data_IF_857357927569
#
_entry.id   IF_857357927569
#
_cell.length_a   1.000
_cell.length_b   1.000
_cell.length_c   1.000
_cell.angle_alpha   90.00
_cell.angle_beta   90.00
_cell.angle_gamma   90.00
#
_symmetry.space_group_name_H-M   'P 1'
#
loop_
_entity.id
_entity.type
_entity.pdbx_description
1 polymer ?
#
# COMPACT_ATOMS: atom_id res chain seq x y z
N UNK A 1 13.16 42.17 -13.52
CA UNK A 1 11.88 42.81 -13.44
C UNK A 1 11.50 43.13 -11.73
N UNK A 2 11.34 44.59 -11.32
CA UNK A 2 11.14 44.84 -9.64
C UNK A 2 10.54 43.93 -8.46
N UNK A 3 10.91 43.70 -7.78
CA UNK A 3 10.35 43.37 -6.13
C UNK A 3 9.79 44.20 -5.66
N UNK A 4 8.20 44.11 -5.21
CA UNK A 4 7.66 44.90 -4.41
C UNK A 4 6.72 44.48 -4.03
N UNK A 5 6.40 44.20 -2.69
CA UNK A 5 5.89 44.55 -1.59
C UNK A 5 5.36 44.09 -0.17
N UNK A 6 6.04 44.71 0.69
CA UNK A 6 6.06 44.46 2.06
C UNK A 6 4.99 43.64 2.92
N UNK A 7 5.24 42.46 3.28
CA UNK A 7 4.19 42.06 4.41
C UNK A 7 4.95 41.66 5.85
N UNK A 8 5.00 43.02 6.49
CA UNK A 8 5.68 43.20 8.01
C UNK A 8 5.56 41.55 8.81
N UNK A 9 5.87 41.02 9.30
CA UNK A 9 5.96 39.44 10.22
C UNK A 9 5.07 40.28 11.23
N UNK A 10 3.76 39.52 11.76
CA UNK A 10 3.41 40.14 13.22
C UNK A 10 4.90 39.75 13.99
N UNK A 11 4.41 41.29 15.49
CA UNK A 11 5.93 40.99 16.81
C UNK A 11 5.69 39.28 17.19
N UNK A 12 6.93 38.87 17.28
CA UNK A 12 7.02 37.60 17.90
C UNK A 12 7.31 38.28 19.94
N UNK A 13 6.03 38.17 20.07
CA UNK A 13 6.08 37.81 21.50
C UNK A 13 7.22 37.20 22.46
N UNK A 14 8.92 37.19 23.04
CA UNK A 14 9.39 36.32 23.36
C UNK A 14 9.10 36.32 24.94
N UNK A 15 8.50 35.64 25.50
CA UNK A 15 8.27 35.71 26.86
C UNK A 15 9.86 35.30 27.74
N UNK A 16 10.82 35.82 27.93
CA UNK A 16 11.48 36.13 29.00
C UNK A 16 11.49 35.61 30.25
N UNK A 17 11.44 34.25 30.82
CA UNK A 17 10.94 34.18 31.93
C UNK A 17 12.15 34.33 33.15
N UNK A 18 11.74 35.98 33.83
CA UNK A 18 12.94 36.37 35.02
C UNK A 18 13.19 34.97 35.73
N UNK A 19 14.45 35.13 35.81
CA UNK A 19 15.55 33.79 36.96
C UNK A 19 14.87 34.44 38.49
N UNK A 20 14.49 33.84 39.13
CA UNK A 20 14.28 34.18 40.82
C UNK A 20 15.58 33.08 41.45
N UNK A 21 16.43 33.76 41.95
CA UNK A 21 17.46 33.12 42.80
C UNK A 21 16.73 32.19 43.63
N UNK A 22 17.88 30.86 43.60
CA UNK A 22 17.43 29.54 44.05
C UNK A 22 16.44 28.62 43.90
N UNK A 23 15.99 28.43 42.33
CA UNK A 23 15.55 27.50 41.75
C UNK A 23 16.37 27.03 40.66
N UNK A 24 15.64 25.10 40.68
CA UNK A 24 17.07 24.35 40.02
C UNK A 24 16.60 25.07 38.20
N UNK A 25 17.65 25.39 37.44
CA UNK A 25 17.80 25.71 36.46
C UNK A 25 17.67 24.26 35.64
N UNK A 26 16.10 24.27 34.95
CA UNK A 26 16.40 23.06 33.52
C UNK A 26 16.99 23.59 32.86
N UNK A 27 18.24 22.76 32.76
CA UNK A 27 19.64 23.14 31.40
C UNK A 27 18.52 21.30 30.48
N UNK A 28 17.28 21.97 29.44
CA UNK A 28 17.33 21.37 28.56
C UNK A 28 18.74 21.08 27.58
N UNK A 29 19.36 20.23 27.53
CA UNK A 29 20.40 19.81 26.28
C UNK A 29 19.57 19.48 25.43
N UNK A 30 19.18 20.37 24.61
CA UNK A 30 18.60 20.82 23.03
C UNK A 30 20.13 19.84 22.55
N UNK A 31 19.92 18.50 22.22
CA UNK A 31 21.08 17.59 21.21
C UNK A 31 20.53 18.00 20.51
N UNK A 32 21.24 18.71 19.75
CA UNK A 32 20.67 19.42 17.91
C UNK A 32 21.19 18.18 17.45
N UNK A 33 20.03 17.36 17.16
CA UNK A 33 20.20 16.23 16.55
C UNK A 33 20.62 16.60 15.27
N UNK A 34 21.70 16.39 14.99
CA UNK A 34 22.68 16.48 13.77
C UNK A 34 21.81 15.20 13.42
N UNK A 35 21.12 15.46 12.59
CA UNK A 35 20.04 14.45 12.13
C UNK A 35 20.98 13.08 11.26
N UNK A 36 21.32 12.52 12.25
CA UNK A 36 21.94 10.86 11.48
C UNK A 36 21.14 11.08 10.40
N UNK A 37 21.37 11.38 8.95
CA UNK A 37 20.82 11.04 7.90
C UNK A 37 21.45 9.49 7.95
N UNK A 38 20.11 8.82 8.21
CA UNK A 38 20.63 7.66 7.52
C UNK A 38 21.05 6.91 6.40
N UNK A 39 21.79 6.25 6.10
CA UNK A 39 22.70 5.87 5.15
C UNK A 39 21.92 6.12 3.69
N UNK A 40 22.53 6.97 3.01
CA UNK A 40 21.86 7.66 1.81
C UNK A 40 21.39 6.46 0.87
N UNK A 41 20.31 6.06 1.18
CA UNK A 41 19.26 4.89 0.30
C UNK A 41 19.10 5.50 -0.80
N UNK A 42 19.20 4.74 -2.06
CA UNK A 42 18.99 4.75 -3.30
C UNK A 42 17.53 5.18 -3.26
N UNK A 43 17.65 6.79 -3.83
CA UNK A 43 15.99 7.33 -3.95
C UNK A 43 15.31 6.35 -5.16
N UNK A 44 14.33 5.48 -5.55
CA UNK A 44 13.83 4.98 -6.32
C UNK A 44 12.88 5.92 -6.94
N UNK A 45 12.90 6.48 -7.67
CA UNK A 45 11.68 7.70 -8.22
C UNK A 45 10.18 6.73 -8.47
N UNK A 46 9.13 7.33 -8.77
CA UNK A 46 8.22 7.17 -8.59
C UNK A 46 7.86 6.86 -10.79
N UNK A 47 7.42 5.27 -10.27
CA UNK A 47 7.37 5.18 -12.04
C UNK A 47 8.32 4.60 -12.44
N UNK A 48 9.07 3.43 -11.89
CA UNK A 48 10.04 2.30 -12.09
C UNK A 48 9.63 1.80 -12.24
N UNK A 49 9.35 0.20 -12.86
CA UNK A 49 8.80 -0.93 -12.71
C UNK A 49 10.09 -1.81 -12.23
N UNK A 50 9.72 -3.07 -11.58
CA UNK A 50 10.48 -4.31 -11.54
C UNK A 50 9.97 -5.74 -12.13
N UNK A 51 10.01 -6.84 -12.45
CA UNK A 51 10.20 -7.90 -12.59
C UNK A 51 10.05 -8.80 -11.10
N UNK A 52 8.78 -9.23 -11.05
CA UNK A 52 8.36 -9.76 -9.98
C UNK A 52 7.99 -11.56 -9.87
N UNK A 53 8.13 -12.06 -8.72
CA UNK A 53 7.13 -13.76 -8.89
C UNK A 53 6.87 -13.69 -7.42
N UNK A 54 5.74 -13.91 -7.93
CA UNK A 54 4.66 -14.58 -6.50
C UNK A 54 4.99 -15.55 -5.68
N UNK A 55 5.02 -15.47 -4.57
CA UNK A 55 5.47 -16.31 -3.55
C UNK A 55 4.78 -16.90 -2.88
N UNK A 56 3.71 -15.84 -2.48
CA UNK A 56 2.66 -15.89 -1.61
C UNK A 56 1.27 -15.23 -2.02
N UNK A 57 0.31 -16.21 -2.69
CA UNK A 57 -0.70 -15.94 -3.31
C UNK A 57 -1.76 -15.96 -2.06
N UNK A 58 -3.16 -15.58 -2.37
CA UNK A 58 -4.51 -15.08 -1.52
C UNK A 58 -5.69 -15.61 -2.34
N UNK A 59 -6.64 -15.91 -1.33
CA UNK A 59 -7.63 -15.80 -2.01
C UNK A 59 -8.09 -14.72 -1.28
N UNK A 60 -8.92 -13.40 -2.05
CA UNK A 60 -9.51 -11.99 -1.69
C UNK A 60 -10.97 -12.27 -1.54
N UNK A 61 -11.31 -11.80 -1.03
CA UNK A 61 -12.69 -11.42 -0.74
C UNK A 61 -13.09 -10.09 -1.85
N UNK A 62 -14.26 -10.77 -2.64
CA UNK A 62 -14.65 -9.84 -3.52
C UNK A 62 -15.93 -8.77 -3.41
N UNK A 63 -16.23 -9.06 -1.59
CA UNK A 63 -17.64 -8.26 -1.77
C UNK A 63 -17.39 -6.42 -1.87
N UNK A 64 -18.92 -6.23 -1.88
CA UNK A 64 -18.97 -4.80 -2.04
C UNK A 64 -17.93 -3.62 -1.26
N UNK A 65 -17.80 -4.32 0.10
CA UNK A 65 -17.47 -3.53 1.16
C UNK A 65 -15.73 -4.29 0.97
N UNK A 66 -14.82 -4.65 -0.25
CA UNK A 66 -13.81 -5.37 -0.33
C UNK A 66 -12.44 -4.89 0.05
N UNK A 67 -12.86 -3.35 0.22
CA UNK A 67 -11.36 -2.45 0.29
C UNK A 67 -10.71 -2.55 1.71
N UNK A 68 -12.05 -2.78 3.25
CA UNK A 68 -11.56 -3.05 4.18
C UNK A 68 -11.29 -4.78 4.02
N UNK A 69 -11.58 -5.10 3.61
CA UNK A 69 -11.06 -6.79 3.85
C UNK A 69 -9.66 -6.98 3.03
N UNK A 70 -8.68 -6.63 3.25
CA UNK A 70 -7.63 -6.57 2.88
C UNK A 70 -7.15 -8.14 2.83
N UNK A 71 -6.28 -8.64 1.77
CA UNK A 71 -5.78 -10.30 2.41
C UNK A 71 -4.41 -10.06 1.82
N UNK A 72 -2.87 -10.26 3.10
CA UNK A 72 -1.80 -9.70 2.81
C UNK A 72 -0.95 -10.68 1.49
N UNK A 73 -0.49 -10.54 0.74
CA UNK A 73 0.64 -11.72 -0.36
C UNK A 73 2.32 -11.05 -0.35
N UNK A 74 3.02 -11.96 -0.79
CA UNK A 74 4.34 -11.81 -1.06
C UNK A 74 4.95 -12.45 -2.56
N UNK A 75 5.55 -10.60 -2.73
CA UNK A 75 6.21 -11.12 -3.88
C UNK A 75 7.84 -10.78 -3.75
N UNK A 76 8.45 -11.65 -4.25
CA UNK A 76 10.12 -11.37 -4.64
C UNK A 76 10.68 -10.78 -5.92
N UNK A 77 11.43 -9.53 -5.94
CA UNK A 77 12.05 -9.64 -7.15
C UNK A 77 12.90 -10.53 -7.60
N UNK A 78 12.60 -10.39 -8.75
CA UNK A 78 13.50 -11.36 -9.36
C UNK A 78 14.86 -10.96 -10.64
N UNK A 79 14.21 -9.79 -11.35
CA UNK A 79 15.46 -8.85 -11.85
C UNK A 79 15.31 -7.13 -11.59
N UNK A 80 16.66 -6.43 -12.18
CA UNK A 80 16.37 -4.94 -12.25
C UNK A 80 15.34 -4.07 -11.94
N UNK A 81 15.23 -2.81 -11.00
CA UNK A 81 14.20 -2.02 -11.18
C UNK A 81 14.77 -1.39 -12.21
N UNK A 82 13.76 -1.06 -13.33
CA UNK A 82 13.64 0.10 -14.17
C UNK A 82 13.33 0.96 -13.97
N UNK A 83 14.46 2.41 -13.56
CA UNK A 83 14.22 3.78 -13.66
C UNK A 83 13.61 4.58 -14.61
N UNK A 84 13.51 5.88 -14.54
CA UNK A 84 12.93 6.58 -15.25
C UNK A 84 14.25 7.31 -15.64
N UNK A 85 14.13 7.67 -17.14
CA UNK A 85 15.68 7.37 -17.77
C UNK A 85 16.50 6.62 -18.18
N UNK A 86 16.00 5.09 -18.22
CA UNK A 86 16.84 4.12 -18.45
C UNK A 86 18.13 3.89 -17.62
N UNK A 87 17.92 3.95 -16.32
CA UNK A 87 19.01 4.24 -15.44
C UNK A 87 17.87 2.48 -14.60
N UNK A 88 19.33 1.68 -14.34
CA UNK A 88 18.71 0.61 -13.53
C UNK A 88 19.35 0.28 -12.04
N UNK A 89 18.40 -0.68 -11.42
CA UNK A 89 18.70 -0.37 -10.20
C UNK A 89 18.68 -1.98 -9.45
N UNK A 90 19.84 -2.81 -9.21
CA UNK A 90 19.51 -4.05 -8.86
C UNK A 90 18.89 -4.24 -7.73
N UNK A 91 17.28 -4.80 -7.32
CA UNK A 91 16.66 -5.19 -6.23
C UNK A 91 17.04 -6.34 -6.33
N UNK A 92 17.39 -7.28 -7.01
CA UNK A 92 17.41 -9.12 -6.92
C UNK A 92 16.94 -9.38 -5.81
N UNK A 93 16.23 -10.10 -5.64
CA UNK A 93 16.06 -10.94 -4.15
C UNK A 93 15.06 -10.52 -3.13
N UNK A 94 14.78 -9.15 -3.19
CA UNK A 94 14.10 -8.32 -2.41
C UNK A 94 13.00 -8.19 -2.55
N UNK A 95 12.50 -9.01 -1.05
CA UNK A 95 10.61 -8.98 -0.63
C UNK A 95 9.88 -7.46 -0.97
N UNK A 96 8.57 -7.81 -1.52
CA UNK A 96 7.57 -7.06 -1.04
C UNK A 96 6.17 -7.50 -0.77
N UNK A 97 6.07 -7.05 0.54
CA UNK A 97 4.53 -6.72 0.93
C UNK A 97 3.28 -6.41 0.64
N UNK A 98 2.57 -6.98 0.06
CA UNK A 98 1.20 -6.54 -0.33
C UNK A 98 -0.04 -6.89 0.57
N UNK A 99 -1.35 -5.85 -0.01
CA UNK A 99 -2.59 -6.26 0.06
C UNK A 99 -2.98 -6.26 -0.88
N UNK A 100 -4.17 -7.20 -1.01
CA UNK A 100 -5.17 -7.66 -2.23
C UNK A 100 -6.00 -7.61 -1.77
N UNK A 101 -7.49 -6.69 -2.65
CA UNK A 101 -8.64 -7.31 -2.41
C UNK A 101 -9.23 -7.49 -3.72
N UNK A 102 -10.12 -8.53 -4.18
CA UNK A 102 -10.83 -9.17 -4.85
C UNK A 102 -12.10 -7.80 -5.42
N UNK A 103 -11.91 -7.93 -6.70
CA UNK A 103 -13.57 -7.04 -7.38
C UNK A 103 -14.07 -8.34 -8.67
N UNK A 104 -15.21 -8.65 -8.02
CA UNK A 104 -15.88 -9.49 -9.01
C UNK A 104 -16.28 -9.23 -10.51
N UNK A 105 -16.56 -7.85 -10.59
CA UNK A 105 -16.83 -6.62 -11.79
C UNK A 105 -15.92 -7.35 -12.90
N UNK A 106 -14.36 -7.44 -12.48
CA UNK A 106 -13.07 -7.40 -13.67
C UNK A 106 -12.29 -8.41 -13.27
N UNK A 107 -13.08 -9.63 -12.35
CA UNK A 107 -12.29 -10.80 -12.27
C UNK A 107 -10.64 -10.98 -11.94
N UNK A 108 -10.72 -9.31 -11.42
CA UNK A 108 -9.31 -9.10 -10.67
C UNK A 108 -9.05 -9.09 -9.85
N UNK A 109 -7.89 -9.27 -9.10
CA UNK A 109 -7.07 -9.02 -7.46
C UNK A 109 -6.63 -7.34 -7.61
N UNK A 110 -7.13 -6.67 -7.06
CA UNK A 110 -6.60 -5.32 -6.87
C UNK A 110 -5.72 -5.15 -6.15
N UNK A 111 -4.13 -4.88 -5.83
CA UNK A 111 -3.11 -5.00 -5.44
C UNK A 111 -2.42 -3.79 -4.80
N UNK A 112 -2.23 -3.51 -4.02
CA UNK A 112 -1.32 -2.48 -2.90
C UNK A 112 0.14 -2.99 -2.94
N UNK A 113 0.91 -2.25 -2.21
CA UNK A 113 2.08 -2.32 -1.75
C UNK A 113 2.22 -1.64 -0.30
N UNK A 114 2.87 -2.35 0.18
CA UNK A 114 2.66 -1.83 1.90
C UNK A 114 4.26 -1.54 2.12
N UNK A 115 5.02 -2.65 2.23
CA UNK A 115 6.33 -2.57 2.45
C UNK A 115 7.15 -3.44 1.59
N UNK A 116 8.75 -2.69 1.59
CA UNK A 116 9.90 -3.61 0.52
C UNK A 116 10.85 -3.67 1.60
N UNK A 117 11.30 -4.97 1.81
CA UNK A 117 12.28 -5.60 2.31
C UNK A 117 13.13 -6.11 1.52
N UNK A 118 14.41 -5.69 2.07
CA UNK A 118 15.58 -6.08 1.38
C UNK A 118 16.79 -6.08 2.12
N UNK A 119 17.90 -7.19 2.24
CA UNK A 119 19.14 -7.14 2.43
C UNK A 119 19.97 -6.85 1.54
N UNK A 120 20.89 -6.10 1.88
CA UNK A 120 21.90 -5.01 0.37
C UNK A 120 23.18 -4.55 1.10
N UNK A 121 24.43 -4.99 0.92
CA UNK A 121 25.82 -4.76 1.28
C UNK A 121 25.64 -4.88 3.10
N UNK A 122 25.19 -5.48 3.64
CA UNK A 122 24.79 -6.01 5.34
C UNK A 122 23.87 -4.86 5.98
N UNK A 123 23.11 -3.81 5.14
CA UNK A 123 22.11 -2.91 5.37
C UNK A 123 21.03 -3.69 4.74
N UNK A 124 20.20 -3.32 6.41
CA UNK A 124 18.74 -3.64 5.97
C UNK A 124 17.79 -2.64 5.26
N UNK A 125 16.88 -2.66 4.65
CA UNK A 125 16.09 -1.90 4.35
C UNK A 125 14.42 -2.50 3.90
N UNK A 126 14.42 -1.65 5.12
CA UNK A 126 12.36 -1.77 5.12
C UNK A 126 11.79 -0.84 5.14
N UNK A 127 10.90 -0.46 4.48
CA UNK A 127 10.33 1.22 4.21
C UNK A 127 8.99 0.54 3.41
N UNK A 128 8.41 1.30 3.96
CA UNK A 128 6.88 1.66 3.25
C UNK A 128 6.90 2.16 1.63
N UNK A 129 6.48 1.02 0.85
CA UNK A 129 6.46 1.82 -0.44
C UNK A 129 4.84 1.93 -0.78
N UNK A 130 4.76 2.61 -1.96
CA UNK A 130 3.15 2.78 -2.85
C UNK A 130 3.45 2.75 -3.90
N UNK A 131 2.88 1.81 -4.39
CA UNK A 131 3.00 0.88 -5.47
C UNK A 131 1.66 0.11 -5.56
N UNK A 132 1.50 -0.23 -7.20
CA UNK A 132 0.19 -1.43 -7.58
C UNK A 132 1.45 -2.63 -8.36
N UNK A 133 0.78 -3.16 -8.56
CA UNK A 133 1.13 -4.88 -9.48
C UNK A 133 0.26 -4.47 -10.65
N UNK A 134 1.01 -4.88 -11.85
CA UNK A 134 0.34 -4.63 -12.86
C UNK A 134 0.27 -6.71 -13.72
N UNK A 135 -0.61 -7.04 -14.24
CA UNK A 135 -0.02 -8.24 -14.80
C UNK A 135 -0.61 -8.23 -16.60
N UNK A 136 0.58 -8.36 -16.84
CA UNK A 136 0.57 -8.05 -18.76
C UNK A 136 -0.32 -6.97 -19.23
N UNK A 137 0.12 -6.05 -18.58
CA UNK A 137 -0.33 -4.61 -18.99
C UNK A 137 -1.29 -3.96 -18.08
N UNK A 138 -2.44 -4.68 -17.38
CA UNK A 138 -3.14 -4.41 -16.82
C UNK A 138 -3.48 -4.31 -14.91
N UNK A 139 -4.15 -3.30 -14.98
CA UNK A 139 -3.69 -2.93 -13.06
C UNK A 139 -4.28 -4.35 -12.48
N UNK A 140 -3.64 -4.96 -11.49
CA UNK A 140 -4.19 -6.29 -10.85
C UNK A 140 -3.59 -7.22 -11.28
N UNK A 141 -4.22 -8.40 -10.32
CA UNK A 141 -3.48 -10.10 -11.17
C UNK A 141 -5.10 -10.34 -11.01
N UNK A 142 -5.41 -11.00 -12.38
CA UNK A 142 -6.00 -11.85 -13.21
C UNK A 142 -6.78 -13.02 -11.78
N UNK A 143 -7.60 -13.70 -11.42
CA UNK A 143 -7.57 -14.66 -10.54
C UNK A 143 -9.09 -15.37 -11.13
N UNK A 144 -9.67 -16.61 -10.25
CA UNK A 144 -10.58 -17.38 -10.45
C UNK A 144 -11.47 -16.69 -9.76
N UNK A 145 -12.49 -16.85 -10.16
CA UNK A 145 -14.08 -15.84 -9.31
C UNK A 145 -14.92 -17.11 -8.95
N UNK A 146 -14.46 -17.69 -7.88
CA UNK A 146 -15.40 -18.84 -6.93
C UNK A 146 -16.76 -18.06 -6.22
N UNK A 147 -17.85 -18.46 -7.04
CA UNK A 147 -19.15 -17.98 -6.18
C UNK A 147 -19.59 -18.82 -5.26
N UNK A 148 -19.26 -18.28 -3.99
CA UNK A 148 -19.40 -19.21 -2.62
C UNK A 148 -21.36 -18.84 -1.82
N UNK A 149 -21.78 -18.46 -2.90
CA UNK A 149 -23.10 -18.04 -2.72
C UNK A 149 -24.22 -19.00 -3.71
N UNK A 150 -23.76 -19.82 -4.97
CA UNK A 150 -24.24 -20.87 -5.61
C UNK A 150 -25.34 -21.57 -5.01
N UNK A 151 -24.53 -22.18 -3.49
CA UNK A 151 -26.31 -23.07 -3.03
C UNK A 151 -27.61 -22.39 -2.54
N UNK A 152 -27.33 -21.11 -2.42
CA UNK A 152 -28.66 -20.09 -2.16
C UNK A 152 -29.44 -20.18 -3.64
N UNK A 153 -28.58 -19.85 -4.40
CA UNK A 153 -28.98 -19.86 -6.07
C UNK A 153 -29.89 -21.20 -6.36
N UNK A 154 -28.90 -22.45 -6.03
CA UNK A 154 -29.97 -23.25 -6.38
C UNK A 154 -30.73 -23.83 -5.42
N UNK A 155 -30.88 -23.66 -4.32
CA UNK A 155 -32.30 -23.58 -3.46
C UNK A 155 -33.14 -22.76 -3.81
N UNK A 156 -33.13 -21.36 -4.22
CA UNK A 156 -34.10 -20.82 -4.73
C UNK A 156 -34.69 -21.34 -6.32
N UNK A 157 -33.99 -21.93 -7.09
CA UNK A 157 -34.24 -22.57 -8.53
C UNK A 157 -34.94 -23.88 -7.81
N UNK A 158 -34.64 -24.60 -6.94
CA UNK A 158 -35.37 -25.48 -6.65
C UNK A 158 -36.97 -25.23 -5.92
N UNK A 159 -36.74 -24.01 -4.96
CA UNK A 159 -38.04 -23.77 -4.62
C UNK A 159 -39.15 -23.01 -5.72
N UNK A 160 -38.38 -21.97 -6.52
CA UNK A 160 -39.11 -21.67 -7.87
C UNK A 160 -39.58 -22.60 -8.19
N UNK A 161 -38.95 -23.96 -8.56
CA UNK A 161 -40.05 -25.56 -9.55
C UNK A 161 -40.90 -25.64 -9.03
N UNK A 162 -40.36 -26.27 -7.06
CA UNK A 162 -41.84 -26.76 -6.64
C UNK A 162 -42.96 -25.77 -6.50
N UNK A 163 -43.03 -24.54 -6.62
CA UNK A 163 -43.88 -23.32 -5.97
C UNK A 163 -44.94 -23.71 -7.46
N UNK A 164 -43.83 -23.34 -8.54
CA UNK A 164 -43.92 -23.39 -10.11
C UNK A 164 -45.23 -24.80 -10.45
N UNK A 165 -44.86 -25.60 -10.10
CA UNK A 165 -45.88 -26.88 -10.40
C UNK A 165 -46.74 -26.94 -9.05
N UNK A 166 -46.64 -26.26 -8.38
CA UNK A 166 -47.78 -26.43 -6.65
C UNK A 166 -48.86 -25.18 -7.68
N UNK A 167 -48.89 -24.15 -7.92
CA UNK A 167 -49.76 -23.40 -8.82
C UNK A 167 -50.64 -23.81 -10.07
N UNK A 168 -49.66 -24.94 -10.69
CA UNK A 168 -50.01 -25.45 -11.76
C UNK A 168 -50.79 -27.05 -11.56
N UNK A 169 -51.28 -27.33 -10.49
CA UNK A 169 -52.12 -28.47 -10.11
C UNK A 169 -53.12 -27.61 -8.89
N UNK A 170 -53.01 -25.80 -8.87
CA UNK A 170 -54.49 -25.46 -8.28
C UNK A 170 -55.62 -25.47 -8.90
N UNK A 171 -55.80 -25.77 -10.43
CA UNK A 171 -56.64 -25.00 -11.07
C UNK A 171 -57.36 -26.94 -11.91
#
# INVERSE_FOLDING_TARGET
>A
FYPGNGVTPPPQVTYQSVPVPNRIQRKTFSYDAAAKKGPSLPYIPSGSFAKTMLIEGADANASVTGNESTVPMQLRITGPVEMPNSKTYDLTGCFVGLEAWGDVSSERAIVRTRNISCLKDGKTIDMSVKGHVSFRGKNGIKGEVVMRNGKILGWAWGAGFVDGIGQGMER
#
